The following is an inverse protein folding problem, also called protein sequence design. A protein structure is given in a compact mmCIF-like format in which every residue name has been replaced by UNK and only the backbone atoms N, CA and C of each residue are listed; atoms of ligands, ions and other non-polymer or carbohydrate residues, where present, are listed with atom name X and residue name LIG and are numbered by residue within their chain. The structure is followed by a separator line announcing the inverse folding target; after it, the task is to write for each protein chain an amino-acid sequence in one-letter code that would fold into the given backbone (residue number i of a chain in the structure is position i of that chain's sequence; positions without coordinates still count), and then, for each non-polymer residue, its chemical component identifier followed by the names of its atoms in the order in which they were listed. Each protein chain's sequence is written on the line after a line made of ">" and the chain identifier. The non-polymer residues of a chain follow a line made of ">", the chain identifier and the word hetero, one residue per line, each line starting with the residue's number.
data_IF_293036813968
#
_entry.id   IF_293036813968
#
_cell.length_a   1.000
_cell.length_b   1.000
_cell.length_c   1.000
_cell.angle_alpha   90.00
_cell.angle_beta   90.00
_cell.angle_gamma   90.00
#
_symmetry.space_group_name_H-M   'P 1'
#
loop_
_entity.id
_entity.type
_entity.pdbx_description
1 polymer ?
#
# COMPACT_ATOMS: atom_id res chain seq x y z
N UNK A 1 6.81 -12.35 -12.27
CA UNK A 1 7.08 -11.58 -11.12
C UNK A 1 5.61 -10.25 -11.25
N UNK A 2 5.05 -10.33 -10.27
CA UNK A 2 3.99 -9.77 -10.11
C UNK A 2 4.18 -8.09 -9.94
N UNK A 3 4.33 -7.32 -11.21
CA UNK A 3 4.86 -6.11 -11.25
C UNK A 3 3.85 -5.48 -11.57
N UNK A 4 2.56 -5.55 -12.47
CA UNK A 4 2.26 -5.02 -13.40
C UNK A 4 0.64 -4.92 -13.08
N UNK A 5 -0.05 -5.42 -12.39
CA UNK A 5 -1.37 -5.62 -11.55
C UNK A 5 -1.74 -3.99 -10.87
N UNK A 6 -1.14 -3.63 -9.77
CA UNK A 6 -1.13 -2.23 -9.16
C UNK A 6 -0.92 -1.25 -9.77
N UNK A 7 -1.93 -0.49 -9.88
CA UNK A 7 -2.30 0.95 -10.81
C UNK A 7 -2.28 2.18 -9.97
N UNK A 8 -0.59 2.69 -9.62
CA UNK A 8 0.57 3.70 -8.82
C UNK A 8 -0.66 4.43 -9.25
N UNK A 9 -1.08 5.44 -10.26
CA UNK A 9 -1.56 6.29 -10.39
C UNK A 9 -2.81 6.44 -9.55
N UNK A 10 -3.10 5.41 -8.95
CA UNK A 10 -4.94 5.21 -7.89
C UNK A 10 -4.04 5.65 -6.89
N UNK A 11 -2.80 5.77 -6.27
CA UNK A 11 -2.22 5.39 -5.00
C UNK A 11 -2.09 6.73 -4.15
N UNK A 12 -2.30 7.58 -3.00
CA UNK A 12 -2.34 8.59 -2.49
C UNK A 12 -0.29 8.60 -2.43
N UNK A 13 -0.28 10.31 -2.49
CA UNK A 13 1.20 10.42 -2.54
C UNK A 13 1.79 10.43 -1.95
N UNK A 14 1.70 9.72 -0.35
CA UNK A 14 2.38 8.79 0.84
C UNK A 14 2.41 7.35 0.09
N UNK A 15 1.68 6.51 -0.59
CA UNK A 15 1.57 5.02 -0.80
C UNK A 15 2.68 4.90 -1.32
N UNK A 16 3.70 3.97 -0.10
CA UNK A 16 4.75 3.20 -0.87
C UNK A 16 4.59 1.80 -0.91
N UNK A 17 3.92 1.29 0.10
CA UNK A 17 3.59 -0.11 -0.40
C UNK A 17 1.72 -0.50 -0.67
N UNK A 18 1.70 -1.55 -1.57
CA UNK A 18 0.08 -2.30 -1.99
C UNK A 18 0.62 -3.62 -0.81
N UNK A 19 -0.82 -4.02 -0.03
CA UNK A 19 -0.91 -5.37 0.27
C UNK A 19 -1.97 -5.55 0.66
N UNK A 20 -2.35 -7.24 -0.08
CA UNK A 20 -3.79 -7.74 1.16
C UNK A 20 -3.48 -8.22 2.40
N UNK A 21 -4.58 -7.68 2.51
CA UNK A 21 -4.74 -8.51 4.39
C UNK A 21 -5.32 -9.84 4.13
N UNK A 22 -5.25 -11.13 5.09
CA UNK A 22 -5.90 -12.50 5.14
C UNK A 22 -7.27 -12.38 5.15
N UNK A 23 -8.32 -11.19 5.19
CA UNK A 23 -9.68 -10.78 4.94
C UNK A 23 -9.90 -10.67 3.35
N UNK A 24 -8.80 -11.06 2.48
CA UNK A 24 -9.05 -10.10 0.81
C UNK A 24 -9.06 -8.63 1.02
N UNK A 25 -9.27 -7.71 1.75
CA UNK A 25 -9.11 -5.97 1.93
C UNK A 25 -7.47 -5.97 1.40
N UNK A 26 -7.49 -4.76 0.40
CA UNK A 26 -6.40 -4.37 -0.16
C UNK A 26 -6.28 -3.11 0.50
N UNK A 27 -4.76 -2.86 1.12
CA UNK A 27 -3.91 -1.61 1.15
C UNK A 27 -3.29 -0.91 0.90
N UNK A 28 -3.38 0.80 0.29
CA UNK A 28 -1.91 1.08 0.69
C UNK A 28 -1.39 1.54 2.12
N UNK A 29 -0.51 1.40 2.00
CA UNK A 29 0.33 1.52 3.27
C UNK A 29 1.68 2.75 3.21
N UNK A 30 1.29 4.04 3.73
CA UNK A 30 1.89 4.89 3.33
C UNK A 30 3.51 5.52 4.03
N UNK A 31 4.13 6.17 3.26
CA UNK A 31 5.10 6.83 4.34
C UNK A 31 4.98 7.45 5.20
N UNK A 32 5.69 7.55 6.23
CA UNK A 32 4.60 8.55 7.60
C UNK A 32 4.95 9.96 7.13
N UNK A 33 3.87 10.44 7.15
CA UNK A 33 3.64 11.99 7.28
C UNK A 33 4.41 12.85 8.43
N UNK A 34 5.62 12.91 8.41
CA UNK A 34 6.59 13.54 9.69
C UNK A 34 6.12 15.04 9.84
N UNK A 35 4.84 15.03 10.08
CA UNK A 35 4.44 16.82 10.98
C UNK A 35 5.18 17.56 11.35
N UNK A 36 6.18 18.75 11.46
CA UNK A 36 6.73 19.69 12.01
C UNK A 36 6.93 19.22 14.00
N UNK A 37 5.66 19.18 14.01
CA UNK A 37 5.13 18.99 15.55
C UNK A 37 4.82 18.17 16.35
N UNK A 38 5.22 16.68 15.58
CA UNK A 38 4.65 15.24 15.77
C UNK A 38 5.63 14.64 16.47
N UNK A 39 6.28 14.04 17.44
CA UNK A 39 7.23 13.56 18.02
C UNK A 39 7.05 11.58 18.12
N UNK A 40 5.82 11.47 17.06
CA UNK A 40 5.68 9.95 16.94
C UNK A 40 5.65 9.75 15.14
N UNK A 41 6.16 8.53 15.04
CA UNK A 41 6.13 7.85 13.64
C UNK A 41 4.72 7.50 13.12
N UNK A 42 4.24 7.55 12.31
CA UNK A 42 2.69 7.01 11.88
C UNK A 42 1.84 6.49 10.50
N UNK A 43 2.36 5.95 10.18
CA UNK A 43 1.97 5.77 8.57
C UNK A 43 0.52 5.15 8.57
N UNK A 44 0.10 5.90 7.45
CA UNK A 44 -1.44 5.53 7.44
C UNK A 44 -1.66 4.50 6.26
N UNK A 45 -2.42 3.56 6.72
CA UNK A 45 -3.08 2.90 5.87
C UNK A 45 -4.70 3.16 5.66
N UNK A 46 -4.72 3.05 4.29
CA UNK A 46 -6.20 3.66 3.10
C UNK A 46 -5.88 2.57 2.50
N UNK A 47 -7.69 2.25 2.35
CA UNK A 47 -8.04 1.19 1.63
C UNK A 47 -7.80 1.37 0.00
N UNK A 48 -7.24 0.54 -0.27
CA UNK A 48 -7.22 0.32 -1.86
C UNK A 48 -7.74 -0.64 -2.76
N UNK A 49 -8.03 -0.36 -4.14
CA UNK A 49 -8.40 -1.29 -5.12
C UNK A 49 -7.63 -2.58 -4.94
N UNK A 50 -8.75 -3.45 -4.90
CA UNK A 50 -7.77 -4.94 -4.71
C UNK A 50 -7.35 -5.21 -6.56
N UNK A 51 -7.35 -4.63 -7.15
CA UNK A 51 -6.77 -5.08 -8.69
C UNK A 51 -7.06 -6.51 -9.30
N UNK A 52 -7.53 -6.65 -8.79
CA UNK A 52 -7.80 -8.57 -9.25
C UNK A 52 -6.79 -9.71 -9.03
N UNK A 53 -5.65 -8.93 -7.95
CA UNK A 53 -4.77 -10.17 -7.37
C UNK A 53 -5.79 -11.52 -6.84
N UNK A 54 -5.60 -12.39 -7.19
CA UNK A 54 -5.93 -13.83 -6.96
C UNK A 54 -4.68 -14.53 -6.23
N UNK A 55 -3.54 -14.07 -5.65
CA UNK A 55 -2.31 -15.00 -5.16
C UNK A 55 -2.54 -15.10 -3.72
N UNK A 56 -1.61 -16.24 -3.02
CA UNK A 56 -1.58 -15.90 -1.55
C UNK A 56 -1.27 -14.47 -1.50
N UNK A 57 -2.05 -13.93 0.09
CA UNK A 57 -2.17 -12.65 0.54
C UNK A 57 -0.63 -12.22 1.10
N UNK A 58 0.06 -13.00 1.55
CA UNK A 58 1.26 -13.35 2.47
C UNK A 58 2.64 -12.82 1.43
N UNK A 59 2.06 -12.72 -0.24
CA UNK A 59 2.90 -12.92 -1.48
C UNK A 59 2.57 -11.51 -2.19
N UNK A 60 1.26 -10.63 -1.42
CA UNK A 60 1.22 -9.27 -2.17
C UNK A 60 1.67 -8.23 -1.80
N UNK A 61 3.00 -7.98 -1.13
CA UNK A 61 3.81 -7.25 -0.63
C UNK A 61 4.07 -6.29 -2.03
N UNK A 62 3.38 -4.95 -2.22
CA UNK A 62 4.26 -4.84 -3.87
C UNK A 62 4.79 -3.15 -3.03
N UNK A 63 6.37 -3.02 -3.65
CA UNK A 63 6.83 -1.82 -3.00
C UNK A 63 5.77 -0.82 -4.56
N UNK A 64 5.97 0.95 -4.41
CA UNK A 64 6.61 1.37 -5.66
C UNK A 64 7.52 1.54 -5.99
N UNK A 65 7.95 1.18 -7.44
CA UNK A 65 8.84 1.62 -8.17
C UNK A 65 9.21 3.34 -8.42
N UNK A 66 10.24 3.79 -7.66
CA UNK A 66 10.97 5.17 -7.83
C UNK A 66 11.10 5.69 -8.94
#
# INVERSE_FOLDING_TARGET
>A
MAYDLVDWKQAPTLARWWAIDANGTAYWHCEPNIAPFTDFWMTDQIEAPHFGYAGDWKESLTERST
#
